data_IF_618745956626
#
_entry.id   IF_618745956626
#
_cell.length_a   1.000
_cell.length_b   1.000
_cell.length_c   1.000
_cell.angle_alpha   90.00
_cell.angle_beta   90.00
_cell.angle_gamma   90.00
#
_symmetry.space_group_name_H-M   'P 1'
#
loop_
_entity.id
_entity.type
_entity.pdbx_description
1 polymer ?
#
# COMPACT_ATOMS: atom_id res chain seq x y z
N UNK A 1 -34.06 72.79 -26.66
CA UNK A 1 -34.54 71.42 -25.96
C UNK A 1 -33.95 70.44 -26.17
N UNK A 2 -33.18 69.53 -25.75
CA UNK A 2 -31.87 68.80 -25.64
C UNK A 2 -32.54 67.30 -25.04
N UNK A 3 -33.16 66.74 -25.00
CA UNK A 3 -33.71 65.60 -23.86
C UNK A 3 -32.51 64.66 -24.07
N UNK A 4 -31.99 64.58 -22.82
CA UNK A 4 -30.68 63.38 -22.78
C UNK A 4 -30.90 62.19 -22.14
N UNK A 5 -31.58 61.32 -22.86
CA UNK A 5 -31.80 59.74 -22.64
C UNK A 5 -30.77 59.07 -21.70
N UNK A 6 -31.10 58.88 -19.73
CA UNK A 6 -30.01 58.06 -19.60
C UNK A 6 -30.41 56.58 -19.37
N UNK A 7 -29.16 56.00 -20.14
CA UNK A 7 -29.52 54.40 -20.07
C UNK A 7 -29.11 53.71 -18.77
N UNK A 8 -29.83 53.31 -18.02
CA UNK A 8 -29.59 52.84 -16.73
C UNK A 8 -29.00 51.73 -17.20
N UNK A 9 -27.88 50.97 -16.92
CA UNK A 9 -27.26 50.10 -17.14
C UNK A 9 -27.63 49.03 -15.81
N UNK A 10 -28.66 48.09 -15.66
CA UNK A 10 -28.83 47.02 -14.58
C UNK A 10 -27.27 46.28 -15.06
N UNK A 11 -26.74 46.00 -13.81
CA UNK A 11 -26.14 44.65 -13.50
C UNK A 11 -26.98 44.18 -13.17
N UNK A 12 -27.12 42.94 -13.63
CA UNK A 12 -27.04 41.85 -12.72
C UNK A 12 -26.66 41.20 -11.94
N UNK A 13 -26.88 40.90 -10.43
CA UNK A 13 -25.76 40.48 -9.48
C UNK A 13 -25.50 38.56 -10.51
N UNK A 14 -24.55 38.18 -10.65
CA UNK A 14 -23.68 37.04 -11.17
C UNK A 14 -24.18 36.32 -9.78
N UNK A 15 -24.82 35.29 -9.89
CA UNK A 15 -25.46 34.18 -9.03
C UNK A 15 -23.67 33.80 -9.23
N UNK A 16 -22.96 34.00 -7.92
CA UNK A 16 -22.16 33.17 -7.29
C UNK A 16 -22.46 31.73 -7.24
N UNK A 17 -21.71 30.95 -8.08
CA UNK A 17 -22.21 29.75 -8.01
C UNK A 17 -21.46 28.92 -7.06
N UNK A 18 -22.59 28.05 -6.00
CA UNK A 18 -21.31 27.91 -5.12
C UNK A 18 -20.38 26.83 -5.42
N UNK A 19 -18.84 26.70 -5.15
CA UNK A 19 -18.04 26.43 -5.12
C UNK A 19 -18.39 24.66 -5.34
N UNK A 20 -18.17 23.85 -6.44
CA UNK A 20 -18.32 22.48 -6.14
C UNK A 20 -17.38 21.82 -5.42
N UNK A 21 -17.61 21.50 -4.24
CA UNK A 21 -15.91 20.48 -3.76
C UNK A 21 -15.76 19.19 -4.34
N UNK A 22 -14.59 18.48 -4.45
CA UNK A 22 -14.70 17.34 -4.62
C UNK A 22 -13.32 17.17 -3.81
N UNK A 23 -13.66 15.95 -2.73
CA UNK A 23 -12.84 15.51 -1.79
C UNK A 23 -12.11 14.47 -2.07
N UNK A 24 -10.76 14.42 -2.05
CA UNK A 24 -9.38 13.65 -2.35
C UNK A 24 -8.63 13.34 -1.32
N UNK A 25 -9.16 12.00 -1.27
CA UNK A 25 -8.46 11.53 0.03
C UNK A 25 -7.09 10.49 -0.47
N UNK A 26 -5.33 11.14 -0.24
CA UNK A 26 -4.77 9.89 -1.03
C UNK A 26 -3.15 9.86 -0.29
N UNK A 27 -2.49 8.58 -1.23
CA UNK A 27 -1.29 8.53 -0.37
C UNK A 27 -0.53 10.00 -0.02
N UNK A 28 0.66 9.26 0.79
CA UNK A 28 1.69 10.66 0.19
C UNK A 28 2.58 10.78 -0.37
N UNK A 29 3.16 10.16 -1.36
CA UNK A 29 3.69 9.94 -2.53
C UNK A 29 2.82 10.53 -4.16
N UNK A 30 1.56 10.76 -3.60
CA UNK A 30 0.74 11.49 -4.53
C UNK A 30 0.56 13.14 -4.33
N UNK A 31 1.33 13.74 -3.28
CA UNK A 31 0.63 15.08 -2.85
C UNK A 31 1.43 15.76 -3.87
N UNK A 32 2.36 15.84 -4.31
CA UNK A 32 2.92 16.78 -5.57
C UNK A 32 2.25 16.72 -6.91
N UNK A 33 2.63 15.05 -7.53
CA UNK A 33 1.53 15.27 -8.67
C UNK A 33 0.12 15.38 -8.50
N UNK A 34 -0.65 15.31 -7.36
CA UNK A 34 -1.76 15.24 -7.32
C UNK A 34 -2.34 16.91 -7.04
N UNK A 35 -1.50 17.85 -6.72
CA UNK A 35 -1.41 19.51 -6.87
C UNK A 35 -1.22 19.95 -8.10
N UNK A 36 -0.50 19.48 -8.71
CA UNK A 36 0.08 19.72 -10.08
C UNK A 36 -1.61 19.93 -10.87
N UNK A 37 -2.23 18.00 -10.65
CA UNK A 37 -3.11 17.93 -11.49
C UNK A 37 -4.60 18.83 -10.62
N UNK A 38 -4.73 18.96 -9.11
CA UNK A 38 -5.50 20.21 -8.86
C UNK A 38 -5.17 21.36 -9.60
N UNK A 39 -4.15 21.65 -9.62
CA UNK A 39 -4.11 23.50 -10.28
C UNK A 39 -4.63 23.55 -11.31
N UNK A 40 -3.99 22.08 -12.72
CA UNK A 40 -4.39 22.77 -14.32
C UNK A 40 -6.17 22.05 -13.99
N UNK A 41 -6.53 21.23 -13.20
CA UNK A 41 -7.95 20.67 -13.38
C UNK A 41 -8.89 21.75 -13.11
N UNK A 42 -8.67 22.96 -12.43
CA UNK A 42 -9.33 23.47 -11.89
C UNK A 42 -9.21 25.03 -12.22
N UNK A 43 -8.38 25.09 -13.29
CA UNK A 43 -8.13 25.98 -14.41
C UNK A 43 -9.09 25.67 -15.08
N UNK A 44 -9.23 24.14 -15.73
CA UNK A 44 -9.91 23.64 -16.65
C UNK A 44 -11.62 23.73 -16.74
N UNK A 45 -11.93 23.76 -14.79
CA UNK A 45 -13.63 23.45 -14.76
C UNK A 45 -13.69 24.76 -13.85
N UNK A 46 -13.75 25.92 -14.15
CA UNK A 46 -14.23 27.13 -13.68
C UNK A 46 -15.27 26.86 -12.07
N UNK A 47 -14.98 27.05 -11.10
CA UNK A 47 -16.26 26.57 -9.97
C UNK A 47 -16.08 25.61 -9.24
N UNK A 48 -15.33 24.52 -9.64
CA UNK A 48 -14.54 23.41 -8.95
C UNK A 48 -13.50 23.81 -7.77
N UNK A 49 -13.95 22.97 -6.73
CA UNK A 49 -12.68 23.32 -5.36
C UNK A 49 -12.21 21.73 -5.33
N UNK A 50 -11.04 21.39 -5.47
CA UNK A 50 -10.22 19.92 -5.10
C UNK A 50 -9.91 20.01 -3.49
N UNK A 51 -10.50 19.83 -2.73
CA UNK A 51 -9.66 19.64 -1.58
C UNK A 51 -9.26 17.97 -1.28
N UNK A 52 -7.82 18.20 -1.00
CA UNK A 52 -6.77 17.48 -0.80
C UNK A 52 -6.77 16.76 0.48
N UNK A 53 -6.60 15.53 1.02
CA UNK A 53 -5.93 15.10 2.69
C UNK A 53 -5.34 13.87 1.95
N UNK A 54 -3.55 14.23 2.67
CA UNK A 54 -2.59 13.22 2.35
C UNK A 54 -2.81 12.84 3.26
N UNK A 55 -2.12 11.51 3.54
CA UNK A 55 -2.33 10.61 4.35
C UNK A 55 -1.53 9.08 4.06
N UNK A 56 -1.28 8.08 4.80
CA UNK A 56 -0.98 6.58 4.71
C UNK A 56 -2.26 5.97 3.63
N UNK A 57 -2.24 5.26 2.86
CA UNK A 57 -2.97 4.76 2.35
C UNK A 57 -4.30 3.93 3.02
N UNK A 58 -3.53 2.94 3.65
CA UNK A 58 -4.64 2.07 4.61
C UNK A 58 -5.42 3.59 5.27
N UNK A 59 -4.79 4.19 5.92
CA UNK A 59 -5.76 5.55 6.55
C UNK A 59 -6.26 6.40 5.63
N UNK A 60 -6.33 6.75 4.51
CA UNK A 60 -6.82 7.27 3.70
C UNK A 60 -8.15 6.26 3.47
N UNK A 61 -8.95 5.09 3.39
CA UNK A 61 -8.87 4.52 3.15
C UNK A 61 -10.24 4.12 4.11
N UNK A 62 -9.52 4.17 5.36
CA UNK A 62 -10.49 4.12 6.72
C UNK A 62 -11.10 5.42 7.08
N UNK A 63 -10.62 6.48 5.95
CA UNK A 63 -11.39 8.06 6.68
C UNK A 63 -12.81 7.80 5.83
N UNK A 64 -12.90 6.52 5.02
CA UNK A 64 -13.95 6.33 4.28
C UNK A 64 -15.15 5.05 5.32
N UNK A 65 -14.38 3.98 5.41
CA UNK A 65 -14.98 2.57 5.46
C UNK A 65 -14.92 2.22 6.74
N UNK A 66 -14.45 3.13 8.10
CA UNK A 66 -14.39 3.44 9.27
C UNK A 66 -14.99 4.26 10.20
N UNK A 67 -14.29 5.42 9.69
CA UNK A 67 -15.08 6.72 10.35
C UNK A 67 -16.05 7.30 9.37
N UNK A 68 -16.69 6.77 8.32
CA UNK A 68 -17.79 7.19 7.64
C UNK A 68 -17.41 8.71 6.98
N UNK A 69 -16.60 9.08 7.17
CA UNK A 69 -16.59 10.74 6.24
C UNK A 69 -16.77 10.71 4.73
N UNK A 70 -17.26 11.72 3.93
CA UNK A 70 -16.91 11.90 2.34
C UNK A 70 -16.01 11.75 2.04
N UNK A 71 -15.69 11.28 1.19
CA UNK A 71 -15.12 11.70 0.17
C UNK A 71 -15.36 10.90 -1.25
N UNK A 72 -14.48 11.72 -2.47
CA UNK A 72 -15.64 11.44 -4.08
C UNK A 72 -14.22 11.30 -4.89
N UNK A 73 -12.93 10.63 -4.02
CA UNK A 73 -11.95 9.98 -4.57
C UNK A 73 -10.78 9.31 -3.81
N UNK A 74 -10.55 8.19 -4.12
CA UNK A 74 -9.29 7.43 -3.48
C UNK A 74 -8.32 7.08 -4.24
N UNK A 75 -7.17 8.01 -3.65
CA UNK A 75 -5.72 7.43 -4.63
C UNK A 75 -4.58 6.60 -3.67
N UNK A 76 -4.35 5.48 -4.15
CA UNK A 76 -3.76 4.47 -3.10
C UNK A 76 -2.43 4.13 -3.41
N UNK A 77 -1.09 4.44 -2.99
CA UNK A 77 0.13 3.54 -3.45
C UNK A 77 0.33 2.29 -3.91
N UNK A 78 -0.64 1.88 -3.07
CA UNK A 78 -1.18 0.09 -3.04
C UNK A 78 -2.57 0.02 -4.05
N UNK A 79 -2.84 -0.52 -4.96
CA UNK A 79 -3.49 -0.77 -5.74
C UNK A 79 -4.82 -1.77 -5.27
N UNK A 80 -4.03 -2.76 -4.56
CA UNK A 80 -5.11 -3.82 -3.99
C UNK A 80 -5.43 -3.67 -2.83
N UNK A 81 -4.80 -2.25 -2.30
CA UNK A 81 -6.03 -2.11 -0.90
C UNK A 81 -7.10 -1.74 -1.34
N UNK A 82 -7.83 -1.25 -2.57
CA UNK A 82 -8.79 -0.71 -2.57
C UNK A 82 -9.17 -2.27 -2.98
N UNK A 83 -9.99 -2.96 -3.76
CA UNK A 83 -10.16 -4.03 -3.62
C UNK A 83 -10.73 -4.66 -2.41
N UNK A 84 -9.27 -5.09 -1.54
CA UNK A 84 -8.95 -5.24 -0.40
C UNK A 84 -10.21 -4.53 0.80
N UNK A 85 -10.38 -3.50 0.86
CA UNK A 85 -10.60 -2.66 2.00
C UNK A 85 -12.04 -2.38 1.47
N UNK A 86 -12.53 -1.93 0.31
CA UNK A 86 -13.37 -1.12 0.11
C UNK A 86 -14.68 -2.07 -0.56
N UNK A 87 -13.85 -3.06 -1.29
CA UNK A 87 -15.34 -3.89 -2.13
C UNK A 87 -15.56 -4.89 -0.97
N UNK A 88 -17.26 -5.31 -1.33
CA UNK A 88 -17.94 -4.48 -2.39
C UNK A 88 -18.73 -3.05 -1.80
N UNK A 89 -19.02 -2.98 -0.55
CA UNK A 89 -19.37 -1.42 0.04
C UNK A 89 -19.38 -0.49 -0.17
N UNK A 90 -17.92 -0.50 -0.72
CA UNK A 90 -17.13 1.06 -0.76
C UNK A 90 -16.60 1.38 -2.53
N UNK A 91 -16.75 0.44 -3.18
CA UNK A 91 -15.72 0.48 -4.41
C UNK A 91 -16.38 -0.94 -5.11
N UNK A 92 -16.76 -0.46 -6.31
CA UNK A 92 -16.61 -2.01 -7.32
C UNK A 92 -15.63 -1.46 -8.48
N UNK A 93 -15.05 -0.99 -8.63
CA UNK A 93 -14.11 -0.50 -9.54
C UNK A 93 -12.83 -0.18 -9.25
N UNK A 94 -11.18 -0.23 -9.65
CA UNK A 94 -10.42 0.89 -9.10
C UNK A 94 -9.56 0.55 -10.63
N UNK A 95 -8.56 2.12 -11.59
CA UNK A 95 -7.92 2.20 -12.33
C UNK A 95 -6.26 1.93 -11.56
N UNK A 96 -5.40 1.05 -12.36
CA UNK A 96 -4.47 1.09 -11.96
C UNK A 96 -3.41 2.51 -13.35
N UNK A 97 -2.79 3.24 -12.67
CA UNK A 97 -1.91 4.08 -13.41
C UNK A 97 -0.95 4.91 -13.73
N UNK A 98 -0.31 4.31 -12.36
CA UNK A 98 1.18 4.58 -12.34
C UNK A 98 2.53 3.64 -11.70
N UNK A 99 3.25 3.41 -11.70
CA UNK A 99 4.65 2.91 -11.01
C UNK A 99 5.44 3.58 -10.22
N UNK A 100 5.85 2.64 -9.45
CA UNK A 100 7.48 3.75 -8.75
C UNK A 100 7.98 2.15 -8.23
N UNK A 101 9.04 3.13 -7.46
CA UNK A 101 9.96 1.84 -6.46
C UNK A 101 10.59 2.38 -5.32
N UNK A 102 11.09 1.49 -4.66
CA UNK A 102 11.91 1.94 -2.87
C UNK A 102 13.44 2.25 -3.22
N UNK A 103 13.41 2.97 -2.50
CA UNK A 103 15.00 3.71 -2.63
C UNK A 103 15.38 3.64 -1.08
N UNK A 104 16.91 3.74 -0.88
CA UNK A 104 16.80 4.40 0.55
C UNK A 104 17.45 5.98 -0.02
N UNK A 105 16.91 6.83 0.62
CA UNK A 105 16.86 8.52 0.25
C UNK A 105 18.04 8.77 1.72
N UNK A 106 18.75 9.88 1.37
CA UNK A 106 19.92 10.42 2.32
C UNK A 106 20.40 11.94 2.03
N UNK A 107 20.90 12.48 3.23
CA UNK A 107 21.30 13.50 2.47
C UNK A 107 23.20 13.78 2.60
N UNK A 108 23.53 13.78 1.14
CA UNK A 108 24.64 13.09 1.14
C UNK A 108 25.77 14.57 1.79
N UNK A 109 25.48 15.67 2.20
CA UNK A 109 26.22 16.74 3.34
C UNK A 109 26.30 15.99 4.81
N UNK A 110 24.46 15.54 5.42
CA UNK A 110 24.68 15.78 6.71
C UNK A 110 24.55 14.05 7.18
N UNK A 111 24.53 13.24 5.95
CA UNK A 111 24.36 11.73 6.70
C UNK A 111 25.35 11.04 6.94
N UNK A 112 25.47 10.16 7.91
CA UNK A 112 26.63 9.71 7.92
C UNK A 112 26.80 8.56 7.34
N UNK A 113 28.41 8.37 6.75
CA UNK A 113 28.81 7.47 5.90
C UNK A 113 28.42 7.68 4.51
N UNK A 114 27.72 8.78 4.06
CA UNK A 114 26.85 9.44 2.75
C UNK A 114 28.02 8.56 1.46
N UNK A 115 29.03 9.07 1.41
CA UNK A 115 30.07 8.66 0.66
C UNK A 115 30.62 7.26 0.44
N UNK A 116 29.92 6.39 1.23
CA UNK A 116 30.56 4.83 1.28
C UNK A 116 29.47 4.32 1.21
N UNK A 117 27.93 4.75 1.10
CA UNK A 117 26.83 3.86 0.79
C UNK A 117 26.23 3.21 -0.86
N UNK A 118 26.18 2.06 -0.74
CA UNK A 118 26.38 1.56 -2.26
C UNK A 118 24.39 0.54 -2.28
N UNK A 119 24.81 0.02 -3.24
CA UNK A 119 23.47 -0.58 -3.63
C UNK A 119 23.64 -1.95 -2.91
N UNK A 120 24.66 -2.21 -2.85
CA UNK A 120 25.37 -3.71 -2.08
C UNK A 120 25.98 -3.55 -0.76
N UNK A 121 25.83 -2.42 -0.39
CA UNK A 121 26.45 -2.73 1.38
C UNK A 121 25.25 -1.37 2.43
N UNK A 122 24.45 -1.16 1.56
CA UNK A 122 23.50 -0.52 1.98
C UNK A 122 23.35 -0.62 3.55
N UNK A 123 22.86 -2.27 3.84
CA UNK A 123 22.55 -2.66 5.26
C UNK A 123 23.70 -2.90 5.83
N UNK A 124 24.96 -2.40 5.60
CA UNK A 124 26.19 -2.87 6.45
C UNK A 124 25.90 -1.55 7.45
N UNK A 125 26.11 -0.31 6.12
CA UNK A 125 25.86 0.98 6.82
C UNK A 125 24.77 1.26 7.95
N UNK A 126 23.89 0.75 7.78
CA UNK A 126 22.27 0.69 8.58
C UNK A 126 22.90 0.28 9.74
N UNK A 127 23.47 -0.91 9.64
CA UNK A 127 23.97 -2.00 11.27
C UNK A 127 24.81 -0.90 12.01
N UNK A 128 25.55 0.19 11.37
CA UNK A 128 26.82 0.98 12.09
C UNK A 128 26.52 1.66 13.12
N UNK A 129 26.67 1.34 14.16
CA UNK A 129 26.62 2.23 15.18
C UNK A 129 26.64 4.12 14.94
N UNK A 130 25.26 4.53 15.62
CA UNK A 130 25.36 6.01 15.47
C UNK A 130 24.27 6.38 14.33
N UNK A 131 24.07 5.20 13.36
CA UNK A 131 23.63 5.51 12.30
C UNK A 131 22.01 5.39 12.15
N UNK A 132 21.45 6.35 11.68
CA UNK A 132 19.61 6.47 12.55
C UNK A 132 18.87 6.47 11.36
N UNK A 133 18.38 5.01 10.94
CA UNK A 133 17.73 4.89 9.81
C UNK A 133 15.94 4.97 10.11
N UNK A 134 14.85 5.04 8.93
CA UNK A 134 13.43 5.34 9.14
C UNK A 134 13.13 5.02 7.93
N UNK A 135 11.64 4.63 8.43
CA UNK A 135 10.33 4.44 7.57
C UNK A 135 9.26 4.52 7.81
N UNK A 136 8.11 4.36 6.91
CA UNK A 136 6.67 4.74 7.83
C UNK A 136 5.69 3.82 8.50
N UNK A 137 5.28 3.94 9.09
CA UNK A 137 4.07 2.59 9.79
C UNK A 137 3.57 2.07 8.80
N UNK A 138 3.70 0.84 8.92
CA UNK A 138 3.80 -0.61 7.87
C UNK A 138 1.98 -0.56 8.12
N UNK A 139 1.39 -0.16 9.33
CA UNK A 139 -0.10 -0.31 9.66
C UNK A 139 -1.10 0.59 8.97
N UNK A 140 -0.17 1.93 8.56
CA UNK A 140 -0.94 3.17 8.07
C UNK A 140 -0.62 3.19 6.73
N UNK A 141 0.59 3.12 6.27
CA UNK A 141 1.64 3.65 4.73
C UNK A 141 1.88 2.14 4.31
N UNK A 142 2.13 2.00 2.61
CA UNK A 142 2.07 1.13 1.79
C UNK A 142 3.79 1.40 2.22
N UNK A 143 4.32 2.08 2.02
CA UNK A 143 5.26 2.13 2.16
C UNK A 143 6.50 1.67 2.74
N UNK A 144 5.82 1.32 4.16
CA UNK A 144 6.19 1.11 5.60
C UNK A 144 6.36 -0.19 5.75
N UNK A 145 4.99 -1.14 4.74
CA UNK A 145 4.96 -2.80 4.72
C UNK A 145 5.95 -3.01 3.72
N UNK A 146 6.34 -2.35 3.08
CA UNK A 146 7.60 -2.51 1.68
C UNK A 146 8.78 -1.82 2.39
N UNK A 147 9.01 -1.53 2.90
CA UNK A 147 10.16 -1.12 3.59
C UNK A 147 10.50 -2.49 4.43
N UNK A 148 9.82 -3.49 5.52
CA UNK A 148 9.85 -4.66 5.97
C UNK A 148 10.01 -5.67 5.11
N UNK A 149 9.25 -5.68 4.04
CA UNK A 149 9.54 -7.07 3.04
C UNK A 149 11.26 -6.67 2.18
N UNK A 150 11.62 -5.36 1.70
CA UNK A 150 12.99 -4.89 1.64
C UNK A 150 13.88 -5.85 2.77
N UNK A 151 13.93 -5.72 3.72
CA UNK A 151 15.06 -6.21 4.78
C UNK A 151 15.00 -7.60 4.71
N UNK A 152 13.84 -8.04 4.25
CA UNK A 152 13.47 -9.46 4.10
C UNK A 152 14.10 -9.96 2.97
N UNK A 153 13.79 -9.64 1.79
CA UNK A 153 13.85 -9.43 0.49
C UNK A 153 15.71 -10.07 0.61
N UNK A 154 16.07 -8.64 1.33
CA UNK A 154 17.54 -8.39 0.98
C UNK A 154 18.33 -9.37 1.81
N UNK A 155 18.05 -10.19 2.34
CA UNK A 155 18.56 -11.41 3.34
C UNK A 155 18.97 -12.51 2.01
N UNK A 156 17.46 -12.90 1.37
CA UNK A 156 18.39 -13.57 0.36
C UNK A 156 19.33 -13.30 -1.38
N UNK A 157 19.09 -11.81 -1.48
CA UNK A 157 19.64 -11.16 -2.32
C UNK A 157 21.28 -11.01 -1.98
N UNK A 158 21.88 -10.87 -1.06
CA UNK A 158 22.93 -10.59 -0.72
C UNK A 158 23.57 -11.87 0.52
N UNK A 159 22.52 -12.97 0.80
CA UNK A 159 23.10 -14.03 1.11
C UNK A 159 23.29 -13.97 2.37
N UNK A 160 22.96 -12.73 3.18
CA UNK A 160 23.34 -12.31 4.73
C UNK A 160 21.80 -12.53 5.44
N UNK A 161 21.19 -13.86 5.89
CA UNK A 161 20.28 -13.76 6.95
C UNK A 161 19.82 -13.20 8.34
N UNK A 162 21.46 -12.33 8.76
CA UNK A 162 21.23 -11.54 9.71
C UNK A 162 20.47 -10.08 9.74
N UNK A 163 19.94 -9.49 8.09
CA UNK A 163 19.52 -8.08 7.49
C UNK A 163 18.03 -7.60 8.64
N UNK A 164 17.51 -8.53 8.89
CA UNK A 164 15.94 -8.39 9.15
C UNK A 164 16.43 -8.43 10.56
N UNK A 165 16.69 -9.47 11.36
CA UNK A 165 17.18 -9.51 12.56
C UNK A 165 18.24 -8.57 13.07
N UNK A 166 19.23 -8.37 12.79
CA UNK A 166 19.47 -7.15 13.35
C UNK A 166 19.21 -5.80 12.79
N UNK A 167 18.37 -5.33 11.69
CA UNK A 167 17.71 -3.64 11.88
C UNK A 167 16.21 -3.73 11.91
N UNK A 168 15.63 -4.86 12.07
CA UNK A 168 14.14 -5.19 12.44
C UNK A 168 13.85 -5.61 13.90
N UNK A 169 14.40 -6.66 13.99
CA UNK A 169 13.90 -7.76 15.36
C UNK A 169 14.24 -7.40 16.75
N UNK A 170 15.49 -6.79 16.73
CA UNK A 170 16.33 -6.06 17.56
C UNK A 170 15.96 -4.29 17.93
N UNK A 171 15.31 -4.06 16.83
CA UNK A 171 15.12 -2.59 16.94
C UNK A 171 13.64 -2.11 17.27
N UNK A 172 12.99 -3.00 16.90
CA UNK A 172 11.20 -2.96 16.74
C UNK A 172 10.24 -3.97 17.75
N UNK A 173 9.06 -4.23 17.68
CA UNK A 173 8.15 -5.14 17.97
C UNK A 173 7.84 -6.09 16.60
N UNK A 174 8.41 -5.41 15.49
CA UNK A 174 8.18 -6.46 14.27
C UNK A 174 8.48 -7.81 14.52
N UNK A 175 7.62 -8.92 14.12
CA UNK A 175 8.46 -10.05 14.19
C UNK A 175 8.26 -10.70 12.76
N UNK A 176 8.86 -11.78 12.76
CA UNK A 176 8.80 -12.90 11.35
C UNK A 176 8.74 -14.21 11.80
N UNK A 177 7.96 -15.03 10.87
CA UNK A 177 8.13 -16.75 10.78
C UNK A 177 8.37 -16.70 9.94
N UNK A 178 9.03 -18.04 9.28
CA UNK A 178 9.06 -18.51 8.19
C UNK A 178 7.99 -19.38 7.35
N UNK A 179 7.23 -19.81 6.71
CA UNK A 179 6.20 -20.92 6.61
C UNK A 179 6.96 -22.18 5.61
N UNK A 180 6.27 -23.00 6.05
CA UNK A 180 6.17 -24.39 5.13
C UNK A 180 6.26 -24.59 3.83
N UNK A 181 6.40 -23.45 2.85
CA UNK A 181 6.42 -23.22 1.35
C UNK A 181 7.66 -22.44 1.02
N UNK A 182 8.66 -21.99 2.31
CA UNK A 182 9.45 -21.35 2.04
C UNK A 182 9.20 -19.89 1.83
N UNK A 183 7.95 -19.24 1.87
CA UNK A 183 7.87 -17.33 2.25
C UNK A 183 8.12 -17.48 4.00
N UNK A 184 8.02 -16.16 3.98
CA UNK A 184 7.94 -15.10 5.37
C UNK A 184 6.73 -14.45 5.73
N UNK A 185 6.08 -14.54 6.67
CA UNK A 185 4.85 -13.87 7.08
C UNK A 185 6.00 -13.07 8.22
N UNK A 186 5.93 -11.87 8.08
CA UNK A 186 5.87 -10.72 8.97
C UNK A 186 5.00 -10.21 9.80
N UNK A 187 4.90 -9.74 10.95
CA UNK A 187 3.31 -9.14 11.90
C UNK A 187 3.94 -7.86 12.30
N UNK A 188 3.30 -7.06 12.42
CA UNK A 188 3.42 -5.55 12.62
C UNK A 188 1.93 -5.18 13.63
N UNK A 189 2.50 -5.18 14.89
CA UNK A 189 1.53 -4.98 15.86
C UNK A 189 1.37 -3.72 16.21
N UNK A 190 0.04 -3.39 16.65
CA UNK A 190 -0.27 -1.80 17.00
C UNK A 190 0.17 -0.89 17.26
N UNK A 191 1.51 -1.43 18.56
CA UNK A 191 2.82 -0.48 19.23
C UNK A 191 3.86 -1.45 18.59
N UNK A 192 4.54 -0.62 17.67
CA UNK A 192 5.60 -1.02 17.10
C UNK A 192 7.04 -1.26 18.27
N UNK A 193 6.85 -0.29 18.71
CA UNK A 193 8.05 0.28 20.29
C UNK A 193 9.39 0.26 19.21
N UNK A 194 9.58 1.26 18.47
CA UNK A 194 10.93 1.35 17.56
C UNK A 194 12.21 1.80 18.84
N UNK A 195 13.36 1.53 18.88
CA UNK A 195 14.35 1.64 19.54
C UNK A 195 15.08 3.33 18.49
N UNK A 196 14.82 4.55 19.26
CA UNK A 196 14.41 5.51 18.05
C UNK A 196 16.11 5.97 18.44
N UNK A 197 17.10 5.62 18.60
CA UNK A 197 18.04 5.42 18.71
C UNK A 197 18.56 5.18 17.84
N UNK A 198 18.42 3.84 16.89
CA UNK A 198 18.20 3.48 15.60
C UNK A 198 17.12 3.45 14.77
N UNK A 199 15.81 3.69 15.22
CA UNK A 199 15.04 3.43 13.94
C UNK A 199 14.04 4.66 13.77
N UNK A 200 13.59 5.78 13.43
CA UNK A 200 12.85 6.40 13.24
C UNK A 200 11.27 5.57 12.29
N UNK A 201 9.86 5.70 13.14
CA UNK A 201 8.96 5.12 12.72
C UNK A 201 7.63 6.39 12.26
N UNK A 202 7.28 7.05 11.25
CA UNK A 202 6.66 7.96 11.04
C UNK A 202 5.11 7.81 10.70
N UNK A 203 3.80 7.84 10.20
CA UNK A 203 2.74 7.23 10.11
C UNK A 203 2.24 7.72 8.62
N UNK A 204 3.18 8.21 7.59
CA UNK A 204 3.22 8.28 6.28
C UNK A 204 5.20 8.80 6.18
N UNK A 205 5.79 8.12 4.95
CA UNK A 205 6.94 8.48 4.29
C UNK A 205 7.84 9.72 4.22
N UNK A 206 6.08 10.43 3.61
CA UNK A 206 6.84 11.63 3.22
C UNK A 206 7.12 12.67 4.57
N UNK A 207 7.12 11.72 5.97
CA UNK A 207 6.71 12.76 7.02
C UNK A 207 8.94 12.44 7.42
N UNK A 208 9.23 11.68 6.89
CA UNK A 208 10.66 10.93 7.12
C UNK A 208 11.78 12.52 6.42
N UNK A 209 11.04 12.63 5.22
CA UNK A 209 11.96 13.93 4.31
C UNK A 209 12.66 14.71 4.73
N UNK A 210 11.96 15.87 5.78
CA UNK A 210 12.79 16.66 6.47
C UNK A 210 12.91 16.21 7.46
N UNK A 211 13.32 14.90 7.94
CA UNK A 211 14.53 14.74 8.77
C UNK A 211 15.54 14.53 8.41
N UNK A 212 15.80 13.85 6.90
CA UNK A 212 16.55 13.39 6.14
C UNK A 212 17.03 15.09 6.10
N UNK A 213 16.60 15.68 5.18
CA UNK A 213 16.81 17.19 4.72
C UNK A 213 17.61 17.87 5.58
N UNK A 214 17.19 17.93 7.45
CA UNK A 214 17.78 18.76 8.25
C UNK A 214 18.43 17.32 9.13
N UNK A 215 19.06 16.47 8.75
CA UNK A 215 20.09 15.67 9.38
C UNK A 215 19.95 14.99 11.08
N UNK A 216 18.30 15.28 10.86
CA UNK A 216 17.99 14.36 12.07
C UNK A 216 17.78 12.51 12.17
N UNK A 217 17.69 12.43 10.77
CA UNK A 217 18.13 10.88 10.15
C UNK A 217 19.00 10.76 9.65
N UNK A 218 19.52 9.82 9.00
CA UNK A 218 20.97 9.30 7.89
C UNK A 218 19.90 9.16 6.91
N UNK A 219 18.90 8.45 7.20
CA UNK A 219 18.66 7.33 5.90
C UNK A 219 16.80 6.90 6.22
N UNK A 220 16.50 7.25 5.24
CA UNK A 220 15.11 6.67 4.94
C UNK A 220 14.34 5.87 3.97
N UNK A 221 13.72 4.90 4.10
CA UNK A 221 13.27 4.33 3.07
C UNK A 221 12.09 5.01 2.35
N UNK A 222 12.21 5.27 1.40
CA UNK A 222 11.44 6.46 0.13
C UNK A 222 10.59 5.70 -0.88
N UNK A 223 9.89 6.55 -1.73
CA UNK A 223 9.46 6.03 -2.63
C UNK A 223 10.79 7.07 -3.69
N UNK A 224 11.16 6.25 -4.79
CA UNK A 224 12.26 7.11 -5.39
C UNK A 224 11.47 8.25 -6.44
N UNK A 225 10.03 8.49 -6.45
CA UNK A 225 9.65 9.38 -6.89
C UNK A 225 9.74 10.94 -5.53
N UNK A 226 9.18 10.11 -4.78
CA UNK A 226 9.62 11.31 -3.00
C UNK A 226 10.92 11.71 -3.49
N UNK A 227 11.76 11.29 -3.55
CA UNK A 227 13.09 11.46 -3.05
C UNK A 227 13.43 12.50 -4.00
N UNK A 228 13.03 12.22 -5.69
CA UNK A 228 13.11 12.84 -6.76
C UNK A 228 12.66 14.34 -6.63
N UNK A 229 11.32 14.27 -6.04
CA UNK A 229 10.23 15.42 -5.68
C UNK A 229 11.36 16.60 -4.92
N UNK A 230 11.74 15.89 -3.82
CA UNK A 230 12.75 16.35 -2.52
C UNK A 230 13.93 17.05 -2.80
N UNK A 231 14.41 16.89 -4.42
CA UNK A 231 16.16 16.60 -4.33
C UNK A 231 16.81 15.96 -3.21
N UNK A 232 16.18 14.74 -2.63
CA UNK A 232 17.28 13.87 -2.12
C UNK A 232 18.10 13.15 -3.25
N UNK A 233 19.21 12.70 -2.22
CA UNK A 233 20.34 11.84 -2.68
C UNK A 233 19.38 10.31 -2.77
N UNK A 234 19.53 9.13 -3.35
CA UNK A 234 19.56 8.03 -2.79
C UNK A 234 19.82 7.21 -3.46
N UNK A 235 20.07 5.74 -3.07
CA UNK A 235 20.68 4.40 -3.06
C UNK A 235 19.72 3.94 -3.80
N UNK A 236 19.89 3.34 -5.43
CA UNK A 236 19.35 2.60 -6.11
C UNK A 236 19.49 1.10 -5.33
N UNK A 237 18.07 0.57 -5.22
CA UNK A 237 17.91 -0.59 -4.48
C UNK A 237 17.94 -1.42 -5.49
N UNK A 238 18.72 -2.80 -5.60
CA UNK A 238 18.78 -3.67 -6.42
C UNK A 238 17.39 -4.45 -7.04
N UNK A 239 17.36 -4.50 -8.70
CA UNK A 239 15.60 -4.81 -8.71
C UNK A 239 14.90 -6.35 -8.19
N UNK A 240 15.70 -7.07 -7.41
CA UNK A 240 15.82 -8.01 -6.59
C UNK A 240 14.48 -7.67 -5.37
N UNK A 241 14.61 -6.70 -4.79
CA UNK A 241 14.10 -6.33 -3.30
C UNK A 241 13.87 -4.98 -3.76
N UNK A 242 13.71 -3.86 -4.43
CA UNK A 242 13.45 -2.97 -4.84
C UNK A 242 12.02 -2.48 -5.25
N UNK A 243 11.19 -4.15 -5.27
CA UNK A 243 9.61 -3.70 -5.67
C UNK A 243 9.18 -3.05 -6.71
N UNK A 244 10.04 -2.98 -8.00
CA UNK A 244 9.90 -2.20 -9.07
C UNK A 244 9.52 -3.33 -10.11
N UNK A 245 9.88 -4.53 -10.42
CA UNK A 245 9.89 -5.11 -11.29
C UNK A 245 9.20 -6.58 -11.61
N UNK A 246 8.11 -6.41 -12.33
CA UNK A 246 7.12 -7.66 -12.56
C UNK A 246 8.16 -9.01 -12.76
N UNK A 247 9.23 -8.98 -13.52
CA UNK A 247 10.30 -10.05 -13.47
C UNK A 247 10.63 -10.81 -11.89
N UNK A 248 10.65 -9.84 -11.01
CA UNK A 248 11.01 -10.44 -9.62
C UNK A 248 9.24 -10.72 -9.10
N UNK A 249 8.36 -10.41 -9.25
CA UNK A 249 7.09 -10.90 -8.63
C UNK A 249 6.83 -11.92 -7.92
N UNK A 250 7.52 -12.86 -8.34
CA UNK A 250 7.43 -14.62 -7.90
C UNK A 250 8.40 -14.81 -6.56
N UNK A 251 9.45 -13.61 -6.74
CA UNK A 251 10.10 -13.46 -5.48
C UNK A 251 9.38 -12.57 -4.27
N UNK A 252 9.33 -11.48 -4.87
CA UNK A 252 8.40 -10.38 -3.91
C UNK A 252 7.56 -11.24 -3.12
N UNK A 253 6.51 -11.94 -3.16
CA UNK A 253 5.18 -12.35 -3.30
C UNK A 253 5.80 -13.93 -1.78
N UNK A 254 6.91 -14.13 -2.20
CA UNK A 254 7.31 -14.55 -0.52
C UNK A 254 7.18 -14.18 0.43
N UNK A 255 7.38 -12.95 0.14
CA UNK A 255 7.23 -12.40 1.61
C UNK A 255 6.11 -11.21 1.65
N UNK A 256 5.28 -11.54 2.82
CA UNK A 256 4.29 -10.98 3.08
C UNK A 256 4.02 -10.29 4.57
N UNK A 257 3.37 -9.18 5.06
CA UNK A 257 3.12 -8.49 5.83
C UNK A 257 1.87 -8.81 6.39
N UNK A 258 1.69 -8.81 7.34
CA UNK A 258 0.17 -9.00 8.82
C UNK A 258 0.14 -7.92 9.37
N UNK A 259 -0.70 -6.73 9.19
CA UNK A 259 -1.09 -5.64 9.60
C UNK A 259 -1.51 -5.82 10.97
N UNK A 260 -1.49 -4.99 11.89
CA UNK A 260 -2.25 -5.19 13.35
C UNK A 260 -3.89 -5.53 13.07
N UNK A 261 -4.13 -4.66 11.64
CA UNK A 261 -5.74 -4.82 11.66
C UNK A 261 -6.60 -6.62 11.26
N UNK A 262 -5.47 -7.51 11.26
CA UNK A 262 -5.41 -8.57 10.14
C UNK A 262 -5.12 -8.67 9.08
N UNK A 263 -5.24 -7.93 8.41
CA UNK A 263 -4.71 -7.61 6.99
C UNK A 263 -3.44 -8.62 6.61
N UNK A 264 -3.79 -9.04 5.26
CA UNK A 264 -1.96 -9.46 4.78
C UNK A 264 -1.98 -8.85 3.68
N UNK A 265 -0.85 -8.04 3.69
CA UNK A 265 -0.30 -7.47 2.22
C UNK A 265 1.19 -8.25 1.92
N UNK A 266 0.56 -8.58 0.28
CA UNK A 266 1.39 -9.69 -0.42
C UNK A 266 2.32 -8.58 -1.23
N UNK A 267 3.95 -9.06 -0.87
CA UNK A 267 5.00 -8.39 -2.13
C UNK A 267 4.66 -8.50 -3.24
N UNK A 268 4.79 -7.34 -3.96
CA UNK A 268 4.14 -7.12 -5.69
C UNK A 268 5.02 -5.71 -6.23
N UNK A 269 5.07 -5.89 -7.25
CA UNK A 269 5.47 -4.29 -8.06
C UNK A 269 4.81 -3.85 -7.18
N UNK A 270 5.47 -2.26 -7.13
CA UNK A 270 4.52 -0.90 -6.86
C UNK A 270 3.57 -0.15 -8.04
N UNK A 271 2.26 0.03 -7.63
CA UNK A 271 1.27 0.23 -8.80
C UNK A 271 0.32 1.23 -7.50
N UNK A 272 0.11 2.10 -8.40
CA UNK A 272 -0.97 3.06 -7.51
C UNK A 272 -2.02 2.83 -8.29
N UNK A 273 -3.01 3.16 -7.27
CA UNK A 273 -4.73 2.33 -7.86
C UNK A 273 -5.28 3.91 -7.32
N UNK A 274 -6.40 4.28 -8.43
CA UNK A 274 -7.43 5.20 -7.83
C UNK A 274 -8.81 4.97 -8.20
N UNK A 275 -10.21 5.55 -7.73
CA UNK A 275 -10.86 5.46 -7.77
C UNK A 275 -12.39 6.53 -7.48
N UNK A 276 -13.33 6.10 -7.31
CA UNK A 276 -14.61 7.07 -6.82
C UNK A 276 -14.88 6.23 -6.39
N UNK A 277 -15.30 6.38 -4.60
CA UNK A 277 -15.91 5.17 -3.66
C UNK A 277 -17.82 5.30 -3.88
N UNK A 278 -18.54 4.40 -4.48
CA UNK A 278 -20.15 4.91 -4.13
C UNK A 278 -20.45 5.24 -3.16
N UNK A 279 -20.18 5.72 -2.03
CA UNK A 279 -20.46 6.43 -1.38
C UNK A 279 -20.50 8.29 -1.35
N UNK A 280 -19.70 8.80 -2.44
CA UNK A 280 -18.93 9.84 -2.88
C UNK A 280 -20.21 10.58 -3.12
N UNK A 281 -19.89 12.38 -2.62
CA UNK A 281 -20.83 13.01 -2.41
C UNK A 281 -21.03 14.15 -3.70
N UNK A 282 -20.04 13.94 -4.61
CA UNK A 282 -19.89 14.25 -5.86
C UNK A 282 -19.42 13.40 -6.65
N UNK A 283 -19.80 12.34 -7.15
CA UNK A 283 -19.11 11.17 -8.14
C UNK A 283 -19.48 11.97 -9.33
N UNK A 284 -19.91 12.40 -9.86
CA UNK A 284 -19.78 12.83 -11.33
C UNK A 284 -18.52 13.86 -11.69
N UNK A 285 -18.15 14.43 -10.47
CA UNK A 285 -16.99 15.68 -10.52
C UNK A 285 -15.63 14.77 -10.09
N UNK A 286 -15.73 13.94 -8.74
CA UNK A 286 -14.91 12.69 -8.56
C UNK A 286 -14.42 12.03 -10.07
N UNK A 287 -15.63 11.83 -10.48
CA UNK A 287 -14.96 10.38 -11.95
C UNK A 287 -14.37 11.54 -13.34
N UNK A 288 -14.55 12.84 -13.06
CA UNK A 288 -14.01 13.80 -14.30
C UNK A 288 -12.61 14.27 -13.66
N UNK A 289 -12.51 14.48 -12.70
CA UNK A 289 -10.85 14.75 -11.82
C UNK A 289 -10.01 13.28 -12.27
N UNK A 290 -11.21 11.71 -11.93
CA UNK A 290 -10.43 10.50 -12.26
C UNK A 290 -10.01 10.51 -13.53
N UNK A 291 -10.88 10.81 -14.65
CA UNK A 291 -10.42 11.18 -16.06
C UNK A 291 -8.96 11.87 -16.47
N UNK A 292 -9.37 13.36 -15.52
CA UNK A 292 -7.86 13.79 -16.03
C UNK A 292 -7.30 13.58 -14.71
N UNK A 293 -6.63 12.75 -14.45
CA UNK A 293 -5.46 12.09 -13.46
C UNK A 293 -4.77 10.65 -14.33
N UNK A 294 -5.80 10.17 -14.87
CA UNK A 294 -5.46 8.77 -15.51
C UNK A 294 -5.44 9.21 -17.16
N UNK A 295 -6.00 10.51 -17.70
CA UNK A 295 -5.78 10.41 -19.10
C UNK A 295 -4.67 10.83 -19.46
N UNK A 296 -4.02 11.75 -20.41
CA UNK A 296 -2.90 12.21 -20.83
C UNK A 296 -2.54 14.02 -20.16
N UNK A 297 -3.18 14.99 -19.59
CA UNK A 297 -2.68 15.39 -18.76
C UNK A 297 -2.02 14.79 -17.35
N UNK A 298 -2.43 13.82 -16.74
CA UNK A 298 -2.36 13.49 -15.58
C UNK A 298 -1.31 12.84 -15.90
N UNK A 299 -0.80 11.72 -16.72
CA UNK A 299 -0.02 10.93 -17.47
C UNK A 299 1.20 11.85 -17.39
N UNK A 300 1.10 12.52 -17.84
CA UNK A 300 2.59 13.39 -18.22
C UNK A 300 2.66 14.30 -16.74
N UNK A 301 2.15 14.64 -16.02
CA UNK A 301 2.26 15.26 -14.71
C UNK A 301 2.63 13.96 -13.59
N UNK A 302 2.49 12.68 -13.63
CA UNK A 302 3.15 11.94 -13.17
C UNK A 302 4.32 11.55 -13.67
N UNK A 303 4.45 11.54 -14.97
CA UNK A 303 5.82 11.00 -15.89
C UNK A 303 7.16 12.23 -15.60
N UNK A 304 6.77 13.61 -14.90
CA UNK A 304 7.42 14.51 -14.58
C UNK A 304 7.68 14.70 -13.17
N UNK A 305 7.16 14.11 -12.60
CA UNK A 305 7.35 13.94 -11.12
C UNK A 305 8.26 12.66 -10.79
N UNK A 306 8.76 11.50 -11.43
CA UNK A 306 9.50 10.58 -11.41
C UNK A 306 8.53 9.48 -11.24
N UNK A 307 7.14 9.61 -11.45
CA UNK A 307 6.31 8.15 -11.06
C UNK A 307 6.32 7.55 -12.24
N UNK A 308 6.73 6.45 -13.19
CA UNK A 308 6.16 6.32 -14.35
C UNK A 308 4.55 5.68 -14.64
N UNK A 309 4.01 6.38 -15.07
CA UNK A 309 2.31 6.40 -15.78
C UNK A 309 2.55 4.68 -16.64
N UNK A 310 1.80 4.23 -16.79
CA UNK A 310 1.03 2.66 -16.98
C UNK A 310 0.27 3.63 -18.47
N UNK A 311 0.57 3.25 -19.77
CA UNK A 311 0.17 3.67 -20.38
C UNK A 311 -0.22 2.28 -21.79
N UNK A 312 -1.47 1.90 -21.80
CA UNK A 312 -2.89 2.57 -21.06
C UNK A 312 -3.10 2.30 -19.76
N UNK A 313 -3.65 3.37 -19.15
CA UNK A 313 -4.28 2.68 -17.43
C UNK A 313 -4.96 1.50 -17.77
N UNK A 314 -4.71 0.87 -16.76
CA UNK A 314 -5.22 -0.53 -16.20
C UNK A 314 -6.71 -0.60 -15.19
N UNK A 315 -8.01 -0.87 -16.15
CA UNK A 315 -8.95 -0.93 -15.03
C UNK A 315 -9.18 -2.49 -14.82
N UNK A 316 -10.17 -2.81 -13.36
CA UNK A 316 -10.31 -3.50 -12.96
C UNK A 316 -11.45 -3.62 -11.68
N UNK A 317 -12.79 -4.60 -11.95
CA UNK A 317 -13.80 -4.27 -11.89
C UNK A 317 -14.79 -3.89 -12.39
N UNK A 318 -15.62 -3.41 -11.89
CA UNK A 318 -17.17 -2.58 -13.39
C UNK A 318 -16.65 -1.22 -13.42
N UNK A 319 -15.90 -1.36 -13.77
CA UNK A 319 -15.25 -0.22 -14.89
C UNK A 319 -15.77 0.75 -15.77
N UNK A 320 -16.48 2.01 -14.81
CA UNK A 320 -17.38 3.10 -15.54
C UNK A 320 -17.14 3.12 -17.15
N UNK A 321 -18.46 3.11 -18.00
CA UNK A 321 -18.10 3.25 -19.64
C UNK A 321 -17.78 4.38 -19.97
N UNK A 322 -17.25 5.33 -19.07
CA UNK A 322 -17.02 7.04 -19.43
C UNK A 322 -15.40 6.68 -19.53
N UNK A 323 -14.94 5.82 -18.65
CA UNK A 323 -13.70 5.37 -18.35
C UNK A 323 -13.03 4.58 -19.78
N UNK A 324 -13.77 3.79 -20.31
CA UNK A 324 -13.47 2.49 -21.34
C UNK A 324 -12.79 3.21 -22.61
N UNK A 325 -12.87 4.84 -22.67
CA UNK A 325 -11.89 5.06 -24.03
C UNK A 325 -10.62 5.36 -23.77
N UNK A 326 -9.89 5.75 -22.21
CA UNK A 326 -8.83 5.86 -22.15
C UNK A 326 -8.24 4.80 -21.35
N UNK A 327 -8.95 3.85 -20.56
CA UNK A 327 -8.65 2.94 -19.60
C UNK A 327 -8.89 1.45 -20.48
N UNK A 328 -7.35 0.65 -20.63
CA UNK A 328 -8.21 -0.69 -20.82
C UNK A 328 -8.51 -2.05 -19.89
N UNK A 329 -9.44 -2.25 -19.67
CA UNK A 329 -10.04 -3.00 -18.62
C UNK A 329 -9.37 -4.78 -18.81
N UNK A 330 -9.00 -4.93 -17.98
CA UNK A 330 -8.23 -5.94 -17.53
C UNK A 330 -9.31 -7.34 -17.78
N UNK A 331 -8.85 -7.95 -18.33
CA UNK A 331 -9.55 -9.37 -18.36
C UNK A 331 -9.42 -9.75 -17.27
N UNK A 332 -10.98 -10.22 -17.27
CA UNK A 332 -11.17 -10.91 -15.83
C UNK A 332 -10.91 -12.00 -15.63
N UNK A 333 -10.11 -12.21 -14.61
CA UNK A 333 -9.52 -13.82 -14.75
C UNK A 333 -10.86 -14.82 -14.73
N UNK A 334 -10.29 -15.71 -16.16
CA UNK A 334 -11.82 -16.59 -16.06
C UNK A 334 -11.93 -17.33 -14.30
N UNK A 335 -13.07 -17.66 -13.98
CA UNK A 335 -13.35 -17.75 -13.06
C UNK A 335 -12.71 -19.42 -13.15
N UNK A 336 -11.50 -19.53 -11.67
CA UNK A 336 -10.74 -20.84 -11.68
C UNK A 336 -12.04 -21.81 -12.04
N UNK A 337 -11.49 -23.09 -12.55
CA UNK A 337 -12.85 -24.01 -13.30
C UNK A 337 -13.26 -24.65 -11.30
N UNK A 338 -14.08 -23.98 -11.02
CA UNK A 338 -14.68 -24.71 -9.92
C UNK A 338 -14.05 -26.84 -9.99
N UNK A 339 -13.15 -26.47 -8.34
CA UNK A 339 -13.27 -28.13 -8.45
C UNK A 339 -13.99 -28.89 -8.30
N UNK A 340 -14.37 -29.49 -9.14
CA UNK A 340 -15.53 -30.56 -9.75
C UNK A 340 -15.34 -31.14 -8.50
N UNK A 341 -16.59 -31.67 -7.58
CA UNK A 341 -16.05 -32.34 -6.54
C UNK A 341 -16.33 -33.74 -6.36
N UNK A 342 -14.95 -34.14 -6.35
CA UNK A 342 -14.23 -35.14 -6.39
C UNK A 342 -15.22 -36.20 -5.56
N UNK A 343 -15.44 -37.07 -6.75
CA UNK A 343 -17.01 -37.96 -6.04
C UNK A 343 -15.93 -38.79 -5.08
N UNK A 344 -16.91 -38.34 -3.69
CA UNK A 344 -16.51 -39.51 -2.86
C UNK A 344 -16.77 -40.87 -2.68
N UNK A 345 -15.06 -41.34 -2.56
CA UNK A 345 -15.00 -42.90 -2.39
C UNK A 345 -15.72 -43.78 -2.44
N UNK A 346 -16.94 -44.46 -3.35
CA UNK A 346 -18.46 -45.23 -2.95
C UNK A 346 -17.66 -46.41 -1.71
N UNK A 347 -18.24 -46.30 -0.29
CA UNK A 347 -17.95 -47.05 0.38
C UNK A 347 -17.51 -48.22 0.43
N UNK A 348 -16.59 -49.26 0.29
CA UNK A 348 -16.22 -50.56 -0.13
C UNK A 348 -17.12 -51.38 1.23
N UNK A 349 -17.75 -52.31 0.83
CA UNK A 349 -18.42 -53.12 1.75
C UNK A 349 -17.25 -53.67 3.08
N UNK A 350 -17.54 -53.30 4.01
CA UNK A 350 -16.57 -53.91 5.45
C UNK A 350 -17.07 -55.41 5.38
N UNK A 351 -16.26 -55.91 5.76
CA UNK A 351 -15.99 -57.46 5.93
C UNK A 351 -16.19 -57.65 7.21
N UNK A 352 -16.76 -58.70 7.71
CA UNK A 352 -17.37 -58.75 9.02
C UNK A 352 -16.58 -59.52 9.81
N UNK A 353 -15.44 -58.82 11.01
CA UNK A 353 -14.68 -59.52 12.10
C UNK A 353 -13.62 -58.55 12.36
N UNK A 354 -13.42 -58.23 13.27
CA UNK A 354 -12.22 -58.05 14.14
C UNK A 354 -12.39 -56.88 15.35
N UNK A 355 -13.46 -56.11 15.20
CA UNK A 355 -13.72 -55.13 16.56
C UNK A 355 -14.20 -55.41 18.03
N UNK A 356 -14.24 -56.58 17.88
CA UNK A 356 -14.39 -56.75 19.70
C UNK A 356 -13.58 -57.18 20.60
N UNK A 357 -12.17 -57.47 20.17
CA UNK A 357 -11.03 -58.15 20.79
C UNK A 357 -10.32 -56.83 21.66
N UNK A 358 -10.71 -55.71 21.14
CA UNK A 358 -9.95 -54.44 21.63
C UNK A 358 -10.55 -54.15 22.99
N UNK A 359 -11.64 -53.42 22.71
CA UNK A 359 -12.77 -53.56 23.66
C UNK A 359 -12.78 -53.75 24.82
N UNK A 360 -12.34 -55.18 24.85
CA UNK A 360 -12.05 -55.96 26.70
C UNK A 360 -11.30 -55.84 27.23
N UNK A 361 -9.98 -55.42 26.57
CA UNK A 361 -8.56 -55.22 26.97
C UNK A 361 -8.81 -53.85 27.51
N UNK A 362 -9.25 -52.37 26.97
CA UNK A 362 -9.34 -51.14 27.42
C UNK A 362 -10.14 -50.85 29.12
N UNK A 363 -10.93 -52.09 29.17
CA UNK A 363 -11.57 -52.20 30.34
C UNK A 363 -10.70 -52.27 31.33
N UNK A 364 -10.23 -53.53 31.34
CA UNK A 364 -9.49 -54.31 32.19
C UNK A 364 -8.08 -53.40 32.58
N UNK A 365 -7.45 -52.87 31.77
CA UNK A 365 -6.06 -52.02 31.92
C UNK A 365 -6.97 -50.57 32.58
N UNK A 366 -8.22 -50.06 32.14
CA UNK A 366 -8.63 -49.01 33.40
C UNK A 366 -9.48 -49.46 35.17
N UNK A 367 -9.62 -50.69 35.01
CA UNK A 367 -10.04 -51.32 36.30
C UNK A 367 -8.72 -51.51 37.19
N UNK A 368 -7.49 -52.27 36.05
CA UNK A 368 -6.68 -51.80 37.32
C UNK A 368 -5.73 -51.12 37.62
N UNK A 369 -6.19 -49.97 36.85
CA UNK A 369 -5.23 -48.42 37.92
C UNK A 369 -6.23 -47.99 38.62
N UNK A 370 -7.74 -48.24 38.58
CA UNK A 370 -8.23 -47.39 39.86
C UNK A 370 -8.12 -48.10 40.91
N UNK A 371 -8.04 -49.52 40.78
CA UNK A 371 -8.06 -50.48 42.04
C UNK A 371 -6.33 -50.31 42.81
N UNK A 372 -5.69 -50.01 41.83
CA UNK A 372 -4.42 -49.56 42.55
C UNK A 372 -3.94 -48.46 43.08
N UNK A 373 -4.77 -47.33 43.15
CA UNK A 373 -5.20 -46.04 43.35
C UNK A 373 -5.72 -45.79 44.44
N UNK A 374 -6.15 -47.12 45.16
CA UNK A 374 -6.97 -47.08 46.35
C UNK A 374 -6.23 -48.20 47.46
N UNK A 375 -5.16 -48.27 47.10
CA UNK A 375 -4.28 -49.22 48.37
C UNK A 375 -3.29 -48.41 48.47
N UNK A 376 -2.78 -46.86 48.66
CA UNK A 376 -1.76 -46.33 49.02
C UNK A 376 -2.63 -45.27 49.30
#
# INVERSE_FOLDING_TARGET
>A
MASALLATLCALPGCAQEAQTVKVYHAGSLAVPLQQAEEQFEALHPGVDIQRESMGSVACIQQITEIGKPGDVVASADYFLIPDMMYPDFADWYVRFATNDLVLAYNPEKSMYASEITPENWYEILRRDGVVFGFSNPNDDPCGYRSVMVFQLAEWYHGDAQIFDELILENTAITISAEANGSYLIKTPEDLQPNTVKVDIRPKSVELVAFVEEGGLDYAFEYRSVAVQHNLAFVDLPLGIDLSSVEHADTYKKVKVELASGSVQTGTPIVYGITVPTVAENPEMGMEFVKFVVGAPGQQIFADNGQPPIVPPAGSGDVPAELLSIVQPEATPAPSPTATPEASPTPTPKAPGFDAIFAVAGLLAIAYLVLRTKAA
#
